data_IF_801188864584
#
_entry.id   IF_801188864584
#
_cell.length_a   1.000
_cell.length_b   1.000
_cell.length_c   1.000
_cell.angle_alpha   90.00
_cell.angle_beta   90.00
_cell.angle_gamma   90.00
#
_symmetry.space_group_name_H-M   'P 1'
#
loop_
_entity.id
_entity.type
_entity.pdbx_description
1 polymer ?
#
# COMPACT_ATOMS: atom_id res chain seq x y z
N UNK A 1 -6.96 14.76 -11.91
CA UNK A 1 -7.46 13.62 -11.39
C UNK A 1 -6.83 12.28 -11.99
N UNK A 2 -5.53 11.78 -11.13
CA UNK A 2 -4.33 10.61 -12.56
C UNK A 2 -5.93 9.63 -12.28
N UNK A 3 -5.56 9.49 -13.75
CA UNK A 3 -6.50 8.25 -13.82
C UNK A 3 -5.76 7.05 -13.15
N UNK A 4 -6.12 6.10 -12.20
CA UNK A 4 -5.99 4.94 -11.66
C UNK A 4 -6.28 3.44 -12.76
N UNK A 5 -6.02 2.60 -12.51
CA UNK A 5 -6.35 1.90 -13.58
C UNK A 5 -7.01 0.96 -12.10
N UNK A 6 -7.22 0.47 -11.06
CA UNK A 6 -7.29 0.11 -9.49
C UNK A 6 -8.77 0.10 -9.73
N UNK A 7 -10.13 0.94 -9.67
CA UNK A 7 -11.18 1.27 -10.08
C UNK A 7 -11.58 0.15 -10.62
N UNK A 8 -11.04 0.18 -12.13
CA UNK A 8 -11.58 -0.80 -13.00
C UNK A 8 -11.35 -2.52 -12.68
N UNK A 9 -10.43 -2.65 -12.07
CA UNK A 9 -9.80 -3.26 -11.46
C UNK A 9 -10.30 -4.21 -10.59
N UNK A 10 -10.93 -3.55 -9.19
CA UNK A 10 -11.25 -3.76 -8.47
C UNK A 10 -12.89 -3.92 -8.87
N UNK A 11 -13.76 -3.55 -9.78
CA UNK A 11 -14.63 -3.78 -10.39
C UNK A 11 -14.63 -5.44 -11.11
N UNK A 12 -14.42 -5.85 -10.97
CA UNK A 12 -13.91 -7.30 -11.99
C UNK A 12 -14.01 -7.85 -10.81
N UNK A 13 -13.10 -8.07 -9.74
CA UNK A 13 -13.14 -8.56 -8.57
C UNK A 13 -14.43 -8.92 -7.61
N UNK A 14 -15.09 -7.29 -8.14
CA UNK A 14 -16.96 -7.34 -6.87
C UNK A 14 -17.90 -8.07 -8.23
N UNK A 15 -17.02 -8.22 -9.05
CA UNK A 15 -18.49 -9.27 -10.30
C UNK A 15 -18.23 -10.38 -9.90
N UNK A 16 -16.68 -11.23 -9.42
CA UNK A 16 -16.93 -12.52 -8.74
C UNK A 16 -17.51 -12.32 -7.86
N UNK A 17 -17.47 -12.09 -6.82
CA UNK A 17 -18.56 -12.04 -5.36
C UNK A 17 -20.12 -11.65 -5.58
N UNK A 18 -20.41 -11.25 -6.88
CA UNK A 18 -21.47 -10.81 -6.92
C UNK A 18 -23.30 -11.88 -6.29
N UNK A 19 -23.55 -11.30 -5.28
CA UNK A 19 -24.55 -12.21 -5.01
C UNK A 19 -24.19 -13.07 -4.35
N UNK A 20 -22.70 -13.79 -4.05
CA UNK A 20 -22.24 -14.57 -3.29
C UNK A 20 -21.90 -14.07 -1.93
N UNK A 21 -21.56 -12.92 -1.75
CA UNK A 21 -21.21 -12.24 -0.65
C UNK A 21 -22.05 -10.66 -0.10
N UNK A 22 -21.90 -10.76 1.64
CA UNK A 22 -22.69 -9.09 1.42
C UNK A 22 -21.91 -8.43 0.78
N UNK A 23 -22.92 -7.56 0.24
CA UNK A 23 -22.44 -5.78 -0.42
C UNK A 23 -21.22 -5.04 0.39
N UNK A 24 -21.61 -5.01 1.83
CA UNK A 24 -21.02 -4.24 2.49
C UNK A 24 -19.17 -4.73 2.58
N UNK A 25 -19.12 -6.44 2.89
CA UNK A 25 -17.73 -6.83 2.77
C UNK A 25 -17.35 -6.37 1.65
N UNK A 26 -18.11 -6.63 0.15
CA UNK A 26 -17.34 -6.04 -0.99
C UNK A 26 -17.44 -4.90 -0.88
N UNK A 27 -17.78 -3.92 -0.27
CA UNK A 27 -17.28 -2.44 0.10
C UNK A 27 -15.98 -1.94 0.68
N UNK A 28 -15.67 -2.70 1.65
CA UNK A 28 -15.52 -2.73 2.91
C UNK A 28 -13.61 -3.26 2.10
N UNK A 29 -13.89 -4.38 1.28
CA UNK A 29 -12.33 -5.06 0.74
C UNK A 29 -11.92 -4.24 -0.25
N UNK A 30 -12.91 -3.57 -1.24
CA UNK A 30 -12.56 -2.51 -1.74
C UNK A 30 -12.07 -1.25 -1.49
N UNK A 31 -12.47 -0.22 -0.38
CA UNK A 31 -11.84 0.60 0.18
C UNK A 31 -10.62 0.15 0.51
N UNK A 32 -10.29 -0.87 1.47
CA UNK A 32 -9.32 -1.25 1.80
C UNK A 32 -7.95 -0.87 1.04
N UNK A 33 -8.33 -1.98 -0.35
CA UNK A 33 -7.41 -2.03 -1.09
C UNK A 33 -7.10 -0.74 -2.09
N UNK A 34 -7.71 0.44 -2.32
CA UNK A 34 -7.64 1.44 -2.38
C UNK A 34 -6.94 2.25 -1.71
N UNK A 35 -7.55 2.60 -0.65
CA UNK A 35 -6.69 2.95 0.96
C UNK A 35 -5.30 2.40 0.66
N UNK A 36 -4.88 0.69 1.20
CA UNK A 36 -3.51 0.79 1.22
C UNK A 36 -2.70 1.07 -0.44
N UNK A 37 -3.54 0.85 -1.40
CA UNK A 37 -2.84 1.42 -2.88
C UNK A 37 -2.57 2.90 -2.54
N UNK A 38 -3.29 3.76 -2.24
CA UNK A 38 -3.13 4.94 -1.79
C UNK A 38 -1.60 5.26 -1.11
N UNK A 39 -1.89 5.09 0.12
CA UNK A 39 -0.59 5.20 1.20
C UNK A 39 0.46 4.48 0.91
N UNK A 40 0.79 3.61 -0.26
CA UNK A 40 2.33 2.90 -0.62
C UNK A 40 2.12 3.83 -1.76
N UNK A 41 1.56 4.23 -2.62
CA UNK A 41 1.62 5.52 -3.91
C UNK A 41 2.25 6.27 -3.21
N UNK A 42 1.96 7.15 -1.96
CA UNK A 42 2.29 8.23 -1.49
C UNK A 42 3.63 8.19 -0.70
N UNK A 43 3.75 6.93 -0.03
CA UNK A 43 5.34 6.51 0.33
C UNK A 43 6.39 6.06 -0.86
N UNK A 44 6.24 5.65 -1.40
CA UNK A 44 7.34 5.51 -3.07
C UNK A 44 7.29 6.59 -3.77
N UNK A 45 6.16 7.32 -4.22
CA UNK A 45 6.43 8.40 -5.00
C UNK A 45 6.95 9.42 -4.41
N UNK A 46 6.48 9.86 -3.31
CA UNK A 46 6.14 11.44 -2.45
C UNK A 46 7.28 11.55 -1.62
N UNK A 47 7.18 10.64 -0.54
CA UNK A 47 7.91 10.70 0.95
C UNK A 47 9.44 9.97 1.11
N UNK A 48 9.36 8.95 0.26
CA UNK A 48 10.75 8.44 0.15
C UNK A 48 11.91 9.32 -0.84
N UNK A 49 11.36 10.06 -1.54
CA UNK A 49 12.32 10.46 -3.02
C UNK A 49 12.27 11.97 -1.95
N UNK A 50 11.35 12.65 -1.36
CA UNK A 50 11.55 13.88 -0.61
C UNK A 50 12.59 13.48 0.92
N UNK A 51 12.24 12.22 1.26
CA UNK A 51 13.37 11.96 2.37
C UNK A 51 14.90 12.22 2.19
N UNK A 52 15.02 11.48 0.64
CA UNK A 52 16.04 11.27 -0.25
C UNK A 52 16.92 12.96 -0.49
N UNK A 53 16.18 13.91 -0.71
CA UNK A 53 16.40 15.25 -1.81
C UNK A 53 17.05 15.83 -0.15
N UNK A 54 15.91 16.13 1.25
CA UNK A 54 16.36 16.58 2.18
C UNK A 54 17.61 16.19 2.75
N UNK A 55 17.93 14.84 3.17
CA UNK A 55 19.32 14.25 3.51
C UNK A 55 20.55 14.79 2.81
N UNK A 56 20.24 14.95 1.27
CA UNK A 56 21.43 15.22 0.69
C UNK A 56 21.39 16.63 0.79
N UNK A 57 20.63 17.79 1.30
CA UNK A 57 20.79 19.41 1.26
C UNK A 57 21.29 19.11 2.46
N UNK A 58 21.13 18.52 3.85
CA UNK A 58 21.92 17.82 5.34
C UNK A 58 23.09 18.18 5.07
N UNK A 59 23.45 16.95 3.65
CA UNK A 59 24.84 16.99 3.93
C UNK A 59 25.75 17.63 3.48
N UNK A 60 25.48 18.43 2.26
CA UNK A 60 25.37 19.41 1.59
C UNK A 60 25.89 20.68 2.56
N UNK A 61 24.80 21.05 3.80
CA UNK A 61 25.03 22.04 4.50
C UNK A 61 25.81 21.91 5.22
N UNK A 62 26.06 20.62 6.16
CA UNK A 62 27.11 20.37 6.96
C UNK A 62 28.37 20.08 6.41
N UNK A 63 28.55 20.31 5.02
CA UNK A 63 29.81 20.77 4.61
C UNK A 63 30.86 21.76 4.39
N UNK A 64 29.35 22.73 4.51
CA UNK A 64 29.69 23.96 3.89
C UNK A 64 29.27 25.22 5.65
N UNK A 65 29.16 24.44 6.64
CA UNK A 65 29.65 24.72 7.90
C UNK A 65 30.86 25.90 8.38
N UNK A 66 31.75 25.57 7.34
CA UNK A 66 32.83 26.88 7.74
C UNK A 66 32.23 28.33 7.93
N UNK A 67 30.97 28.50 7.76
CA UNK A 67 30.44 30.20 7.23
C UNK A 67 29.30 29.86 8.10
N UNK A 68 29.13 31.34 9.43
CA UNK A 68 28.20 31.37 10.01
C UNK A 68 26.58 31.81 9.67
N UNK A 69 27.08 31.71 7.83
CA UNK A 69 25.66 32.48 7.40
C UNK A 69 24.95 31.37 6.81
N UNK A 70 25.49 29.95 7.22
CA UNK A 70 24.75 28.65 6.42
C UNK A 70 23.46 27.89 7.78
N UNK A 71 23.81 28.46 8.75
CA UNK A 71 23.11 27.76 10.22
C UNK A 71 21.39 27.89 9.98
N UNK A 72 20.61 28.74 9.40
CA UNK A 72 19.39 28.75 8.95
C UNK A 72 19.68 27.44 7.66
N UNK A 73 20.20 27.01 6.74
CA UNK A 73 19.73 26.47 5.60
C UNK A 73 20.01 24.84 6.51
N UNK A 74 20.96 24.75 6.50
CA UNK A 74 20.95 23.57 8.09
C UNK A 74 19.86 23.12 8.88
N UNK A 75 19.43 24.44 9.57
CA UNK A 75 18.03 24.40 10.26
C UNK A 75 16.78 23.62 9.75
N UNK A 76 16.86 24.51 8.22
CA UNK A 76 15.67 24.16 7.51
C UNK A 76 15.34 22.92 7.21
N UNK A 77 16.64 21.91 6.39
CA UNK A 77 17.21 20.41 5.87
C UNK A 77 16.63 19.46 7.12
N UNK A 78 16.56 19.90 8.36
CA UNK A 78 17.05 19.38 9.49
C UNK A 78 15.00 19.02 9.71
N UNK A 79 14.61 20.09 10.11
CA UNK A 79 13.44 20.38 10.00
C UNK A 79 12.15 19.85 9.12
N UNK A 80 13.19 19.77 7.88
CA UNK A 80 12.47 18.96 6.52
C UNK A 80 12.04 17.80 6.59
N UNK A 81 13.34 17.23 6.78
CA UNK A 81 13.61 15.68 6.85
C UNK A 81 12.82 14.67 8.31
N UNK A 82 12.68 15.68 9.52
CA UNK A 82 11.64 15.32 10.82
C UNK A 82 10.47 15.31 10.26
N UNK A 83 10.13 16.55 9.41
CA UNK A 83 8.78 16.46 9.06
C UNK A 83 7.96 15.55 8.26
N UNK A 84 9.34 14.82 7.26
CA UNK A 84 9.41 13.56 6.26
C UNK A 84 9.18 12.14 7.01
N UNK A 85 9.76 12.37 8.06
CA UNK A 85 9.84 10.90 8.65
C UNK A 85 8.83 10.81 9.37
N UNK A 86 8.14 11.87 9.99
CA UNK A 86 6.64 11.72 10.98
C UNK A 86 5.86 11.53 9.59
N UNK A 87 5.67 11.96 8.79
CA UNK A 87 4.65 11.57 7.59
C UNK A 87 4.78 9.95 6.87
N UNK A 88 5.85 9.92 7.31
CA UNK A 88 6.68 8.28 6.95
C UNK A 88 5.57 7.09 7.90
N UNK A 89 6.21 7.50 9.18
CA UNK A 89 5.31 7.30 10.19
C UNK A 89 4.11 7.17 10.62
N UNK A 90 3.20 8.01 10.14
CA UNK A 90 2.06 8.26 10.10
C UNK A 90 1.22 7.55 9.06
N UNK A 91 2.23 7.17 7.50
CA UNK A 91 1.66 6.67 6.86
C UNK A 91 1.66 5.19 6.65
N UNK A 92 2.70 4.80 7.38
CA UNK A 92 2.72 3.17 7.96
C UNK A 92 1.98 2.98 8.80
N UNK A 93 1.76 3.73 9.80
CA UNK A 93 0.95 3.32 11.24
C UNK A 93 -0.60 3.56 10.03
N UNK A 94 -1.12 4.21 9.53
CA UNK A 94 -2.15 4.13 8.92
C UNK A 94 -2.94 3.24 7.84
N UNK A 95 -1.71 2.13 7.35
CA UNK A 95 -1.91 0.99 6.82
C UNK A 95 -1.82 -0.07 7.79
N UNK A 96 -1.71 -0.45 8.67
CA UNK A 96 -1.80 -1.32 9.64
C UNK A 96 -3.14 -1.70 10.22
N UNK A 97 -4.19 -0.48 10.44
CA UNK A 97 -5.76 -1.39 10.56
C UNK A 97 -6.65 -1.29 9.31
N UNK A 98 -5.85 -0.66 8.16
CA UNK A 98 -6.12 -0.91 6.88
C UNK A 98 -5.98 -2.88 6.18
N UNK A 99 -4.44 -3.04 6.39
CA UNK A 99 -4.46 -4.11 6.55
C UNK A 99 -5.14 -5.63 7.36
N UNK A 100 -5.04 -4.94 8.68
CA UNK A 100 -6.45 -5.92 10.01
C UNK A 100 -7.43 -5.85 9.42
N UNK A 101 -8.49 -4.72 8.69
CA UNK A 101 -9.69 -4.73 7.83
C UNK A 101 -9.74 -5.77 7.21
N UNK A 102 -8.67 -5.33 5.82
CA UNK A 102 -8.73 -6.59 4.46
C UNK A 102 -8.68 -7.83 4.69
N UNK A 103 -7.46 -8.52 6.02
CA UNK A 103 -7.54 -9.76 6.72
C UNK A 103 -9.15 -10.15 7.25
N UNK A 104 -10.11 -9.61 7.76
CA UNK A 104 -10.98 -9.42 8.45
C UNK A 104 -12.24 -9.86 7.28
N UNK A 105 -12.31 -8.78 6.41
CA UNK A 105 -13.59 -8.69 5.24
C UNK A 105 -12.79 -9.89 3.94
N UNK A 106 -11.10 -10.00 4.17
CA UNK A 106 -11.20 -11.39 3.33
C UNK A 106 -11.96 -12.49 3.83
N UNK A 107 -11.55 -12.55 5.58
CA UNK A 107 -12.43 -14.15 6.01
C UNK A 107 -13.26 -13.82 6.03
N UNK A 108 -14.35 -13.04 6.06
CA UNK A 108 -15.88 -12.86 6.43
C UNK A 108 -16.14 -13.76 4.57
N UNK A 109 -15.45 -12.86 3.80
CA UNK A 109 -16.04 -13.24 1.98
C UNK A 109 -15.71 -14.82 1.92
N UNK A 110 -14.64 -15.33 2.09
CA UNK A 110 -14.19 -16.80 2.68
C UNK A 110 -15.43 -17.47 3.17
N UNK A 111 -15.71 -16.89 4.12
CA UNK A 111 -17.12 -17.71 5.33
C UNK A 111 -18.05 -17.92 4.17
N UNK A 112 -18.45 -16.79 3.51
CA UNK A 112 -19.66 -16.94 2.93
C UNK A 112 -19.44 -17.57 1.60
N UNK A 113 -18.49 -17.46 1.17
CA UNK A 113 -17.97 -18.67 0.09
C UNK A 113 -18.23 -20.08 0.26
N UNK A 114 -18.16 -20.54 1.29
CA UNK A 114 -18.19 -21.53 2.14
C UNK A 114 -19.33 -22.02 2.32
N UNK A 115 -20.28 -21.27 3.12
CA UNK A 115 -21.77 -21.56 3.17
C UNK A 115 -21.91 -21.52 1.50
N UNK A 116 -21.95 -20.69 0.87
CA UNK A 116 -22.89 -20.27 -0.69
C UNK A 116 -22.37 -21.91 -1.40
N UNK A 117 -21.52 -22.34 -1.91
CA UNK A 117 -21.18 -23.91 -1.95
C UNK A 117 -21.86 -24.42 -1.25
N UNK A 118 -22.15 -25.02 -0.13
CA UNK A 118 -22.37 -26.02 0.62
C UNK A 118 -24.41 -25.63 0.25
N UNK A 119 -24.85 -24.82 -0.04
CA UNK A 119 -26.04 -24.35 -0.68
C UNK A 119 -26.61 -24.49 -1.56
N UNK A 120 -25.36 -23.87 -3.13
CA UNK A 120 -25.50 -23.89 -4.24
C UNK A 120 -25.60 -25.31 -4.55
N UNK A 121 -24.96 -25.90 -4.46
CA UNK A 121 -24.13 -27.32 -5.24
C UNK A 121 -25.45 -28.07 -5.00
N UNK A 122 -26.02 -28.48 -3.66
CA UNK A 122 -26.98 -29.39 -3.43
C UNK A 122 -28.20 -29.05 -3.47
N UNK A 123 -28.90 -27.89 -3.76
CA UNK A 123 -30.25 -27.74 -3.58
C UNK A 123 -30.31 -27.42 -5.11
N UNK A 124 -29.46 -26.50 -5.62
CA UNK A 124 -29.55 -25.88 -7.01
C UNK A 124 -29.53 -27.14 -8.37
N UNK A 125 -28.64 -27.50 -8.68
CA UNK A 125 -28.75 -28.62 -8.94
C UNK A 125 -30.06 -29.73 -8.91
N UNK A 126 -30.27 -30.48 -7.57
CA UNK A 126 -31.32 -30.69 -7.04
C UNK A 126 -32.80 -30.62 -7.85
N UNK A 127 -32.97 -28.82 -7.71
CA UNK A 127 -34.27 -27.94 -8.02
C UNK A 127 -34.18 -28.20 -9.64
N UNK A 128 -33.23 -27.88 -10.37
CA UNK A 128 -32.83 -27.10 -11.70
C UNK A 128 -33.50 -29.07 -12.33
N UNK A 129 -32.32 -30.49 -12.06
CA UNK A 129 -32.77 -31.19 -12.20
C UNK A 129 -34.66 -31.33 -12.31
N UNK A 130 -35.09 -31.13 -11.20
CA UNK A 130 -36.31 -31.62 -10.95
C UNK A 130 -37.60 -30.84 -11.82
N UNK A 131 -37.10 -29.26 -11.91
CA UNK A 131 -38.22 -29.02 -12.68
C UNK A 131 -37.56 -28.64 -14.80
N UNK A 132 -36.93 -29.20 -14.44
CA UNK A 132 -36.29 -28.81 -16.77
C UNK A 132 -36.33 -30.35 -17.23
N UNK A 133 -36.22 -31.06 -16.18
CA UNK A 133 -37.24 -32.46 -17.46
C UNK A 133 -36.43 -32.20 -18.83
N UNK A 134 -35.20 -31.68 -18.82
CA UNK A 134 -34.09 -31.36 -20.33
C UNK A 134 -32.85 -32.04 -19.63
N UNK A 135 -32.51 -32.39 -20.70
CA UNK A 135 -30.74 -32.52 -21.03
C UNK A 135 -29.94 -31.67 -19.75
N UNK A 136 -29.18 -32.51 -18.72
CA UNK A 136 -28.56 -31.50 -17.91
C UNK A 136 -27.70 -30.94 -18.40
N UNK A 137 -26.69 -31.41 -19.69
CA UNK A 137 -25.39 -30.66 -20.37
C UNK A 137 -25.73 -29.24 -21.25
N UNK A 138 -26.93 -29.59 -21.83
CA UNK A 138 -27.28 -28.10 -22.10
C UNK A 138 -27.60 -27.04 -22.00
N UNK A 139 -28.10 -27.12 -20.51
CA UNK A 139 -28.53 -25.73 -20.28
C UNK A 139 -27.56 -25.28 -19.02
N UNK A 140 -26.53 -26.02 -18.68
CA UNK A 140 -25.32 -26.02 -18.46
C UNK A 140 -24.13 -25.02 -19.10
N UNK A 141 -24.19 -25.81 -20.53
CA UNK A 141 -23.33 -25.02 -21.08
C UNK A 141 -24.03 -23.41 -21.56
N UNK A 142 -25.49 -23.51 -21.89
CA UNK A 142 -25.87 -21.94 -22.31
C UNK A 142 -25.81 -21.00 -21.41
N UNK A 143 -25.43 -21.31 -19.68
CA UNK A 143 -25.17 -20.61 -18.35
C UNK A 143 -23.97 -20.06 -18.48
N UNK A 144 -23.03 -21.25 -18.90
CA UNK A 144 -21.52 -21.15 -18.64
C UNK A 144 -21.81 -20.57 -20.30
N UNK A 145 -21.75 -20.31 -21.37
CA UNK A 145 -21.56 -18.95 -22.30
C UNK A 145 -21.60 -18.22 -21.96
N UNK A 146 -22.92 -17.89 -21.82
CA UNK A 146 -23.66 -16.61 -21.45
C UNK A 146 -22.97 -15.78 -20.24
N UNK A 147 -22.97 -16.19 -19.07
CA UNK A 147 -21.56 -15.98 -18.21
C UNK A 147 -20.15 -16.08 -18.47
N UNK A 148 -19.38 -16.46 -19.49
CA UNK A 148 -18.53 -16.64 -19.72
C UNK A 148 -18.18 -15.08 -20.81
N UNK A 149 -19.06 -14.76 -21.67
CA UNK A 149 -19.66 -13.34 -22.39
C UNK A 149 -19.13 -12.41 -22.05
N UNK A 150 -17.87 -11.78 -22.11
CA UNK A 150 -17.60 -10.54 -21.75
C UNK A 150 -17.61 -9.47 -22.90
N UNK A 151 -18.35 -8.60 -22.59
CA UNK A 151 -18.42 -7.66 -23.94
C UNK A 151 -16.94 -7.14 -24.47
N UNK A 152 -16.84 -7.53 -25.80
CA UNK A 152 -14.84 -7.25 -26.28
C UNK A 152 -14.45 -5.72 -25.77
N UNK A 153 -15.99 -4.83 -25.42
CA UNK A 153 -15.08 -3.35 -25.09
C UNK A 153 -14.67 -3.39 -23.86
N UNK A 154 -15.17 -4.11 -22.82
CA UNK A 154 -14.52 -4.58 -21.65
C UNK A 154 -13.79 -5.18 -21.02
N UNK A 155 -13.15 -5.36 -21.92
CA UNK A 155 -11.61 -6.43 -22.20
C UNK A 155 -10.49 -5.26 -22.40
N UNK A 156 -10.99 -4.47 -23.57
CA UNK A 156 -9.81 -3.26 -23.82
C UNK A 156 -9.59 -2.13 -22.53
N UNK A 157 -10.72 -2.25 -21.79
CA UNK A 157 -10.64 -1.17 -20.58
C UNK A 157 -10.18 -1.95 -19.64
N UNK A 158 -10.11 -2.87 -19.43
CA UNK A 158 -9.67 -4.08 -18.57
C UNK A 158 -8.04 -3.76 -18.79
N UNK A 159 -7.59 -4.32 -20.28
CA UNK A 159 -5.75 -4.36 -20.18
C UNK A 159 -5.46 -2.95 -19.84
N UNK A 160 -6.29 -1.58 -20.42
CA UNK A 160 -5.70 -0.86 -20.59
C UNK A 160 -5.59 -0.20 -18.71
N UNK A 161 -6.74 -0.58 -18.01
CA UNK A 161 -6.36 -0.57 -16.42
C UNK A 161 -5.22 -1.08 -16.37
N UNK A 162 -5.45 -2.22 -16.15
CA UNK A 162 -4.15 -3.23 -15.87
C UNK A 162 -2.78 -2.73 -16.48
N UNK A 163 -2.71 -2.25 -17.46
CA UNK A 163 -1.06 -1.55 -18.04
C UNK A 163 -1.07 0.17 -17.71
N UNK A 164 -2.24 0.95 -17.14
CA UNK A 164 -1.93 1.84 -16.27
C UNK A 164 -1.70 1.58 -14.59
N UNK A 165 -2.14 0.48 -14.44
CA UNK A 165 -1.79 0.19 -12.88
C UNK A 165 0.05 -0.63 -12.94
N UNK A 166 0.25 -1.27 -13.63
CA UNK A 166 1.65 -1.52 -14.02
C UNK A 166 2.35 -0.34 -14.00
N UNK A 167 2.35 0.65 -14.69
CA UNK A 167 2.81 1.27 -15.22
C UNK A 167 3.56 2.31 -13.40
N UNK A 168 2.54 2.51 -13.07
CA UNK A 168 2.10 3.11 -11.54
C UNK A 168 2.98 2.16 -10.65
N UNK A 169 2.96 1.23 -10.75
CA UNK A 169 3.38 -0.05 -9.75
C UNK A 169 5.40 0.01 -10.53
N UNK A 170 5.78 0.07 -11.34
CA UNK A 170 7.10 0.07 -12.34
C UNK A 170 7.34 1.25 -11.63
N UNK A 171 6.89 2.37 -11.15
CA UNK A 171 7.07 4.23 -10.73
C UNK A 171 7.78 3.54 -9.78
N UNK A 172 6.89 2.53 -8.55
CA UNK A 172 7.54 2.63 -7.32
C UNK A 172 8.85 2.00 -7.20
N UNK A 173 8.90 0.68 -8.29
CA UNK A 173 9.65 -0.23 -7.92
C UNK A 173 11.25 0.62 -8.77
N UNK A 174 11.09 1.81 -9.45
CA UNK A 174 12.14 2.40 -9.74
C UNK A 174 12.31 3.86 -8.47
N UNK A 175 12.00 3.96 -8.24
CA UNK A 175 11.85 4.92 -7.18
C UNK A 175 12.25 4.02 -5.87
N UNK A 176 11.97 2.64 -5.59
CA UNK A 176 13.24 1.67 -4.63
C UNK A 176 14.30 1.34 -5.44
N UNK A 177 14.90 1.42 -6.10
CA UNK A 177 16.28 1.20 -6.53
C UNK A 177 17.08 1.84 -6.41
N UNK A 178 16.36 3.50 -7.05
CA UNK A 178 16.82 5.05 -6.66
C UNK A 178 17.18 5.28 -5.30
N UNK A 179 16.48 4.36 -3.75
CA UNK A 179 15.96 4.70 -2.86
C UNK A 179 17.32 5.10 -2.18
N UNK A 180 16.60 5.93 -0.73
CA UNK A 180 17.28 6.35 -0.05
C UNK A 180 17.69 5.04 0.90
N UNK A 181 18.60 4.44 1.54
CA UNK A 181 19.01 3.18 2.47
C UNK A 181 19.46 3.91 3.56
N UNK A 182 18.59 3.78 4.58
CA UNK A 182 18.33 4.24 5.77
C UNK A 182 19.38 3.70 6.67
N UNK A 183 19.86 3.01 6.18
CA UNK A 183 21.67 2.45 7.07
C UNK A 183 22.42 3.29 6.84
N UNK A 184 22.64 3.45 5.90
CA UNK A 184 23.66 4.15 4.99
C UNK A 184 23.24 5.83 5.53
N UNK A 185 22.66 6.21 5.68
CA UNK A 185 22.04 8.04 5.72
C UNK A 185 22.64 8.02 7.54
N UNK A 186 21.75 7.54 7.82
CA UNK A 186 21.90 7.22 9.59
C UNK A 186 22.73 6.41 10.42
N UNK A 187 23.85 6.35 9.29
CA UNK A 187 24.98 5.36 9.89
C UNK A 187 25.39 5.52 11.65
N UNK A 188 25.65 7.23 11.42
CA UNK A 188 25.84 7.40 13.00
C UNK A 188 24.79 7.57 13.96
N UNK A 189 23.24 7.27 13.89
CA UNK A 189 22.84 6.69 14.39
C UNK A 189 22.36 5.00 14.93
N UNK A 190 22.61 4.22 13.71
CA UNK A 190 22.80 2.74 14.06
C UNK A 190 23.19 2.20 14.77
N UNK A 191 24.54 2.99 15.91
CA UNK A 191 25.33 2.62 17.11
C UNK A 191 24.07 2.97 18.00
N UNK A 192 22.79 4.05 17.89
CA UNK A 192 21.76 3.98 18.73
C UNK A 192 20.35 3.07 18.43
N UNK A 193 20.29 2.93 16.95
CA UNK A 193 19.01 2.31 16.78
C UNK A 193 19.65 1.01 15.39
N UNK A 194 20.11 -0.19 16.46
CA UNK A 194 20.95 -1.08 15.59
C UNK A 194 19.85 -1.46 14.46
N UNK A 195 18.42 -1.51 14.69
CA UNK A 195 17.26 -2.22 13.90
C UNK A 195 17.09 -1.28 12.80
N UNK A 196 17.67 0.22 12.76
CA UNK A 196 17.44 1.04 11.28
C UNK A 196 18.09 0.46 9.85
N UNK A 197 18.73 -0.53 9.83
CA UNK A 197 18.89 -0.90 8.37
C UNK A 197 17.67 -2.02 8.22
N UNK A 198 16.80 -2.43 8.92
CA UNK A 198 15.54 -3.47 8.99
C UNK A 198 14.69 -3.00 7.85
N UNK A 199 14.81 -1.11 8.12
CA UNK A 199 13.92 -0.37 7.71
C UNK A 199 14.04 -0.81 6.18
N UNK A 200 15.06 -0.85 5.84
CA UNK A 200 15.36 -0.96 4.17
C UNK A 200 14.97 -2.06 3.52
N UNK A 201 15.08 -3.32 4.29
CA UNK A 201 14.45 -4.56 4.30
C UNK A 201 12.87 -4.59 3.96
N UNK A 202 12.16 -3.94 4.84
CA UNK A 202 11.01 -3.73 5.29
C UNK A 202 10.40 -2.86 4.39
N UNK A 203 10.96 -1.50 3.50
CA UNK A 203 10.30 -1.21 2.70
C UNK A 203 10.58 -1.88 0.79
N UNK A 204 11.85 -2.82 1.20
CA UNK A 204 11.33 -3.44 -0.33
C UNK A 204 10.68 -4.90 -0.06
N UNK A 205 9.71 -5.28 1.44
CA UNK A 205 8.95 -6.39 1.77
C UNK A 205 7.56 -5.42 0.81
N UNK A 206 7.62 -4.72 1.31
CA UNK A 206 5.99 -3.45 1.44
C UNK A 206 5.77 -3.90 -0.30
N UNK A 207 7.44 -3.02 -0.65
CA UNK A 207 7.20 -2.82 -2.50
C UNK A 207 6.93 -4.37 -3.04
N UNK A 208 7.14 -5.34 -2.70
CA UNK A 208 7.29 -6.73 -3.46
C UNK A 208 5.80 -6.80 -3.09
N UNK A 209 5.03 -7.36 -1.65
CA UNK A 209 3.88 -7.64 -1.20
C UNK A 209 3.26 -6.90 -2.14
N UNK A 210 2.96 -5.04 -1.97
CA UNK A 210 2.09 -4.51 -2.80
C UNK A 210 2.11 -4.60 -4.16
N UNK A 211 3.12 -4.76 -4.84
CA UNK A 211 3.52 -5.06 -5.89
C UNK A 211 2.85 -6.39 -6.57
N UNK A 212 2.88 -7.40 -5.70
CA UNK A 212 2.49 -8.68 -6.25
C UNK A 212 0.84 -8.80 -5.29
N UNK A 213 -0.26 -8.33 -4.81
CA UNK A 213 -1.26 -7.74 -4.86
C UNK A 213 -1.92 -7.13 -6.02
N UNK A 214 -1.49 -5.86 -6.40
CA UNK A 214 -1.78 -5.02 -6.95
C UNK A 214 -1.21 -5.48 -8.48
N UNK A 215 -0.27 -6.21 -9.13
CA UNK A 215 0.14 -6.13 -10.11
C UNK A 215 -0.29 -7.54 -10.97
N UNK A 216 -0.90 -8.68 -10.09
CA UNK A 216 -0.68 -10.07 -10.51
C UNK A 216 -2.10 -10.74 -9.85
N UNK A 217 -2.35 -10.76 -8.76
CA UNK A 217 -3.36 -11.46 -7.72
C UNK A 217 -4.82 -10.65 -7.86
N UNK A 218 -4.87 -9.30 -8.16
CA UNK A 218 -5.79 -8.86 -8.62
C UNK A 218 -6.15 -8.73 -9.70
N UNK A 219 -5.55 -8.43 -10.78
CA UNK A 219 -5.53 -8.85 -12.39
C UNK A 219 -6.12 -10.08 -12.60
N UNK A 220 -5.56 -11.11 -11.87
CA UNK A 220 -5.72 -12.56 -11.93
C UNK A 220 -7.68 -12.97 -11.55
N UNK A 221 -8.20 -12.06 -11.26
CA UNK A 221 -9.49 -11.99 -10.97
C UNK A 221 -10.46 -12.29 -11.92
N UNK A 222 -9.83 -11.45 -13.47
CA UNK A 222 -10.66 -11.54 -14.56
C UNK A 222 -10.79 -13.23 -15.18
N UNK A 223 -9.91 -13.75 -14.64
CA UNK A 223 -9.90 -15.11 -15.27
C UNK A 223 -10.93 -16.20 -14.40
N UNK A 224 -11.26 -15.62 -13.10
CA UNK A 224 -11.86 -16.40 -12.43
C UNK A 224 -13.14 -16.77 -13.40
N UNK A 225 -13.41 -17.81 -13.57
CA UNK A 225 -15.40 -18.20 -13.87
C UNK A 225 -15.82 -17.73 -12.93
N UNK A 226 -17.75 -17.33 -13.57
CA UNK A 226 -18.75 -17.50 -12.20
C UNK A 226 -18.77 -18.43 -11.49
N UNK A 227 -19.09 -18.64 -10.87
CA UNK A 227 -19.12 -19.83 -9.73
C UNK A 227 -17.98 -20.64 -9.30
N UNK A 228 -16.79 -19.97 -9.76
CA UNK A 228 -15.23 -20.71 -9.48
C UNK A 228 -15.01 -20.23 -8.12
N UNK A 229 -15.42 -20.70 -6.91
CA UNK A 229 -15.26 -20.02 -5.74
C UNK A 229 -14.08 -20.73 -5.18
N UNK A 230 -13.47 -21.87 -5.40
CA UNK A 230 -12.25 -22.16 -5.43
C UNK A 230 -11.41 -21.57 -5.49
N UNK A 231 -10.59 -20.78 -6.87
CA UNK A 231 -9.95 -20.48 -8.07
C UNK A 231 -10.04 -18.79 -6.95
N UNK A 232 -11.11 -18.48 -6.90
CA UNK A 232 -11.47 -17.38 -5.69
C UNK A 232 -10.80 -17.12 -4.82
N UNK A 233 -10.95 -17.76 -3.95
CA UNK A 233 -10.90 -18.26 -2.14
C UNK A 233 -9.04 -18.35 -2.89
N UNK A 234 -8.40 -19.40 -3.51
CA UNK A 234 -7.19 -19.44 -3.58
C UNK A 234 -6.48 -17.70 -3.96
N UNK A 235 -7.21 -17.15 -4.12
CA UNK A 235 -6.26 -15.14 -4.51
C UNK A 235 -6.65 -14.65 -3.45
N UNK A 236 -8.18 -15.04 -2.58
CA UNK A 236 -7.93 -14.08 -1.68
C UNK A 236 -7.38 -14.43 -0.18
N UNK A 237 -6.79 -15.46 -0.02
CA UNK A 237 -5.83 -16.16 0.71
C UNK A 237 -4.43 -15.67 0.95
N UNK A 238 -4.44 -15.72 -0.83
CA UNK A 238 -2.73 -15.53 -1.79
C UNK A 238 -2.98 -13.36 -1.15
N UNK A 239 -3.88 -12.81 -1.41
CA UNK A 239 -3.57 -11.46 -0.40
C UNK A 239 -4.04 -11.42 0.15
N UNK A 240 -4.49 -12.23 1.91
CA UNK A 240 -4.30 -12.30 3.48
C UNK A 240 -2.76 -12.48 3.58
N UNK A 241 -2.28 -13.42 3.31
CA UNK A 241 -0.57 -13.96 3.12
C UNK A 241 0.04 -12.94 2.53
N UNK A 242 0.19 -11.98 2.32
CA UNK A 242 1.24 -10.73 1.32
C UNK A 242 0.74 -9.84 2.28
N UNK A 243 -0.91 -9.72 2.63
CA UNK A 243 -1.06 -8.52 3.58
C UNK A 243 -0.80 -8.62 5.21
N UNK A 244 -0.65 -10.03 5.54
CA UNK A 244 0.15 -10.59 6.77
C UNK A 244 1.50 -10.46 6.71
N UNK A 245 1.77 -10.60 5.36
CA UNK A 245 3.64 -10.40 5.83
C UNK A 245 3.86 -8.86 5.95
N UNK A 246 2.91 -8.13 5.33
CA UNK A 246 2.94 -6.45 5.22
C UNK A 246 2.87 -6.40 6.78
N UNK A 247 1.63 -6.89 7.30
CA UNK A 247 0.94 -5.69 8.83
C UNK A 247 2.65 -6.29 9.82
N UNK A 248 3.52 -7.87 9.68
CA UNK A 248 4.14 -8.33 10.59
C UNK A 248 5.62 -7.70 10.94
N UNK A 249 5.62 -7.02 9.56
CA UNK A 249 6.72 -5.88 9.23
C UNK A 249 6.58 -4.61 10.15
N UNK A 250 5.36 -4.21 9.32
CA UNK A 250 4.97 -2.57 9.99
C UNK A 250 5.11 -2.58 11.71
N UNK A 251 4.80 -3.77 12.63
CA UNK A 251 5.08 -3.91 13.70
C UNK A 251 6.32 -4.02 14.50
N UNK A 252 7.17 -4.96 13.36
CA UNK A 252 8.77 -5.09 14.33
C UNK A 252 9.53 -3.27 13.67
N UNK A 253 9.34 -2.87 12.77
CA UNK A 253 9.38 -1.27 11.89
C UNK A 253 8.74 -0.25 13.05
N UNK A 254 7.86 -0.07 13.71
CA UNK A 254 7.47 1.05 13.93
C UNK A 254 8.54 1.62 15.35
N UNK A 255 9.07 1.14 16.12
CA UNK A 255 9.99 1.35 17.29
C UNK A 255 11.13 2.10 16.39
N UNK A 256 12.04 1.50 15.37
CA UNK A 256 13.04 2.29 15.02
C UNK A 256 12.68 3.19 14.33
N UNK A 257 11.79 3.27 13.77
CA UNK A 257 10.82 4.90 12.89
C UNK A 257 10.74 6.16 13.51
N UNK A 258 9.90 5.80 15.20
CA UNK A 258 9.93 6.78 16.37
C UNK A 258 10.63 7.07 16.90
N UNK A 259 12.09 5.90 17.10
CA UNK A 259 13.28 6.48 17.77
C UNK A 259 13.99 7.77 16.85
N UNK A 260 13.86 6.92 15.66
CA UNK A 260 14.65 8.15 14.67
C UNK A 260 13.72 9.59 14.50
N UNK A 261 12.53 9.42 14.51
CA UNK A 261 11.79 10.66 14.79
C UNK A 261 12.37 11.79 15.54
N UNK A 262 12.29 10.99 17.04
CA UNK A 262 12.43 11.17 18.44
C UNK A 262 13.83 12.23 18.52
N UNK A 263 14.82 11.67 17.76
CA UNK A 263 15.70 11.92 18.00
C UNK A 263 15.99 12.96 16.71
N UNK A 264 15.39 13.07 15.98
CA UNK A 264 15.56 14.63 15.06
C UNK A 264 14.89 15.58 15.76
N UNK A 265 13.56 15.44 16.57
CA UNK A 265 13.15 16.35 17.22
C UNK A 265 13.88 16.98 18.27
N UNK A 266 14.68 16.15 19.19
CA UNK A 266 15.46 16.26 20.07
C UNK A 266 16.95 17.52 19.69
N UNK A 267 17.41 17.23 18.48
CA UNK A 267 18.42 17.97 17.65
C UNK A 267 17.65 19.43 17.55
N UNK A 268 16.81 19.16 16.73
CA UNK A 268 16.09 20.49 16.36
C UNK A 268 15.95 21.41 17.95
N UNK A 269 15.34 20.65 18.99
CA UNK A 269 15.48 22.17 20.44
C UNK A 269 16.25 22.28 20.78
N UNK A 270 17.97 21.73 20.51
CA UNK A 270 19.01 21.77 21.12
C UNK A 270 19.57 23.20 20.03
N UNK A 271 19.43 23.27 19.37
CA UNK A 271 19.50 24.94 18.02
C UNK A 271 18.77 25.66 18.18
N UNK A 272 17.31 25.58 18.37
CA UNK A 272 16.50 26.49 18.61
C UNK A 272 16.70 27.57 19.38
N UNK A 273 17.81 27.56 20.58
CA UNK A 273 17.96 28.46 21.79
C UNK A 273 19.23 29.64 20.60
N UNK A 274 19.81 29.60 20.02
CA UNK A 274 20.72 30.19 19.43
C UNK A 274 19.66 31.10 18.18
N UNK A 275 18.44 30.61 17.75
CA UNK A 275 17.57 31.74 17.30
C UNK A 275 17.12 32.49 17.61
N UNK A 276 16.96 32.74 18.68
CA UNK A 276 16.20 33.57 19.90
C UNK A 276 17.18 34.78 20.44
N UNK A 277 18.53 34.12 20.16
CA UNK A 277 19.72 34.95 20.92
C UNK A 277 19.74 36.45 19.76
N UNK A 278 19.77 35.24 18.53
CA UNK A 278 19.93 36.54 17.42
C UNK A 278 19.16 37.54 17.05
N UNK A 279 17.80 37.15 17.27
CA UNK A 279 16.64 38.54 17.64
C UNK A 279 17.00 39.20 18.42
N UNK A 280 17.22 38.48 19.70
CA UNK A 280 17.62 40.03 20.86
C UNK A 280 19.41 40.78 20.31
N UNK A 281 20.06 40.05 19.69
CA UNK A 281 20.84 41.16 19.40
C UNK A 281 20.64 42.48 18.37
N UNK A 282 20.01 41.78 17.25
CA UNK A 282 19.31 43.06 16.75
C UNK A 282 18.96 43.86 16.82
N UNK A 283 18.28 43.61 18.42
CA UNK A 283 17.30 44.57 18.86
C UNK A 283 18.67 45.71 19.43
N UNK A 284 19.83 45.37 20.12
CA UNK A 284 20.87 45.96 20.80
C UNK A 284 21.74 47.38 20.07
N UNK A 285 22.37 46.48 18.57
CA UNK A 285 22.58 47.14 17.91
C UNK A 285 22.10 48.65 17.25
N UNK A 286 20.64 48.72 17.43
CA UNK A 286 20.32 50.05 17.02
C UNK A 286 20.24 51.47 17.96
N UNK A 287 20.99 51.12 18.87
CA UNK A 287 21.45 52.46 19.77
C UNK A 287 22.78 52.97 19.05
#
# INVERSE_FOLDING_TARGET
MEKTGLPIVLERMHRCFWGRTQGNDLELLTTSLQQIFACVDRLYRVLLPELTFYAQEEDAAERMLAQPHDMFSHLHAHYCTWTVLQEIEDTLNQLKPLCTLLINTTIAILEALDYSSSLYSATRIKRQLLLAGEDEERTDLLAALTTAHIPGQTYFHWMQAVSILTEQLQHWQYGNQRRFNFADRFALLATMIPTLGQLDSTLDLIADSTHRIFGILLPEFHTVARGDDETAATLLLDIVQKVDQILLFLEAQSEPLHLLTREYAHKLQREQPYADLNHNSKLLTKS
#
